data_IF_625982872561
#
_entry.id   IF_625982872561
#
_cell.length_a   1.000
_cell.length_b   1.000
_cell.length_c   1.000
_cell.angle_alpha   90.00
_cell.angle_beta   90.00
_cell.angle_gamma   90.00
#
_symmetry.space_group_name_H-M   'P 1'
#
loop_
_entity.id
_entity.type
_entity.pdbx_description
1 polymer ?
#
# COMPACT_ATOMS: atom_id res chain seq x y z
N UNK A 1 -1.90 4.21 27.15
CA UNK A 1 -1.31 4.47 25.10
C UNK A 1 -2.65 3.91 24.41
N UNK A 2 -3.60 3.86 24.25
CA UNK A 2 -5.22 3.09 23.52
C UNK A 2 -4.35 2.50 22.15
N UNK A 3 -3.90 1.57 22.10
CA UNK A 3 -4.06 0.87 21.06
C UNK A 3 -5.74 0.53 20.92
N UNK A 4 -5.85 1.63 19.82
CA UNK A 4 -7.56 1.83 19.21
C UNK A 4 -7.55 0.54 18.10
N UNK A 5 -7.95 -0.73 18.25
CA UNK A 5 -8.74 -1.51 17.53
C UNK A 5 -10.16 -1.21 17.27
N UNK A 6 -9.41 -0.86 15.81
CA UNK A 6 -10.40 -0.12 14.24
C UNK A 6 -9.76 -0.88 13.44
N UNK A 7 -10.15 -2.40 13.15
CA UNK A 7 -10.44 -2.74 11.86
C UNK A 7 -10.26 -2.56 10.47
N UNK A 8 -9.23 -1.48 10.29
CA UNK A 8 -9.22 -1.18 8.38
C UNK A 8 -7.86 -2.24 7.72
N UNK A 9 -6.85 -1.30 8.36
CA UNK A 9 -5.19 -1.47 7.89
C UNK A 9 -4.79 -2.23 8.60
N UNK A 10 -4.67 -3.84 8.50
CA UNK A 10 -2.91 -5.08 9.04
C UNK A 10 -2.16 -5.26 8.26
N UNK A 11 -1.05 -5.33 8.93
CA UNK A 11 0.24 -6.25 8.36
C UNK A 11 -0.43 -7.02 6.80
N UNK A 12 -1.24 -7.85 7.26
CA UNK A 12 -1.51 -8.79 6.62
C UNK A 12 -2.39 -8.82 5.54
N UNK A 13 -3.26 -7.48 5.43
CA UNK A 13 -4.21 -6.95 4.39
C UNK A 13 -2.82 -6.30 3.03
N UNK A 14 -2.21 -5.55 3.93
CA UNK A 14 -0.83 -5.02 2.85
C UNK A 14 0.03 -6.30 2.36
N UNK A 15 0.63 -7.35 2.78
CA UNK A 15 0.71 -8.23 1.96
C UNK A 15 -0.17 -8.76 0.83
N UNK A 16 -1.47 -9.42 1.43
CA UNK A 16 -2.53 -9.85 0.64
C UNK A 16 -2.33 -8.38 -0.89
N UNK A 17 -2.38 -7.23 -0.66
CA UNK A 17 -2.82 -6.22 -1.43
C UNK A 17 -1.14 -6.09 -2.27
N UNK A 18 -0.11 -6.03 -1.53
CA UNK A 18 1.16 -5.89 -2.32
C UNK A 18 1.70 -7.33 -3.70
N UNK A 19 0.89 -8.48 -3.05
CA UNK A 19 0.52 -9.31 -4.17
C UNK A 19 -0.21 -9.26 -5.16
N UNK A 20 -1.10 -8.52 -5.13
CA UNK A 20 -1.96 -8.20 -6.14
C UNK A 20 -1.57 -7.07 -7.32
N UNK A 21 -0.80 -5.77 -6.29
CA UNK A 21 -0.15 -4.92 -7.45
C UNK A 21 1.04 -5.00 -8.20
N UNK A 22 2.02 -6.34 -7.70
CA UNK A 22 2.74 -6.47 -8.70
C UNK A 22 3.76 -5.43 -9.15
N UNK A 23 3.82 -4.92 -10.40
CA UNK A 23 4.68 -4.36 -10.86
C UNK A 23 3.95 -3.02 -11.06
N UNK A 24 2.61 -2.33 -10.53
CA UNK A 24 1.46 -1.39 -10.24
C UNK A 24 2.53 -0.38 -8.64
N UNK A 25 3.28 -0.90 -8.26
CA UNK A 25 3.95 -0.35 -6.63
C UNK A 25 4.35 0.70 -7.13
N UNK A 26 5.31 1.38 -8.22
CA UNK A 26 5.66 2.79 -8.36
C UNK A 26 4.49 3.76 -8.28
N UNK A 27 3.33 3.10 -9.13
CA UNK A 27 2.24 3.95 -9.68
C UNK A 27 1.55 4.53 -8.43
N UNK A 28 1.33 3.47 -7.28
CA UNK A 28 0.29 3.27 -6.54
C UNK A 28 1.27 3.97 -5.11
N UNK A 29 2.80 4.05 -5.13
CA UNK A 29 3.40 4.42 -4.49
C UNK A 29 3.51 6.14 -4.83
N UNK A 30 3.54 6.87 -5.80
CA UNK A 30 3.52 7.48 -6.25
C UNK A 30 1.98 8.65 -5.46
N UNK A 31 0.67 7.91 -6.10
CA UNK A 31 -0.54 7.89 -5.38
C UNK A 31 -0.48 8.43 -3.94
N UNK A 32 0.05 7.41 -3.41
CA UNK A 32 0.42 7.32 -2.14
C UNK A 32 1.39 8.34 -1.19
N UNK A 33 1.80 9.49 -2.30
CA UNK A 33 2.87 10.88 -1.85
C UNK A 33 4.13 9.94 -1.58
N UNK A 34 4.32 8.46 -1.96
CA UNK A 34 5.95 8.19 -1.28
C UNK A 34 6.68 8.72 -2.52
N UNK A 35 7.94 9.42 -2.10
CA UNK A 35 8.98 9.79 -2.40
C UNK A 35 9.55 9.03 -3.98
N UNK A 36 9.96 9.21 -5.07
CA UNK A 36 10.42 8.26 -5.68
C UNK A 36 11.98 7.54 -5.49
N UNK A 37 12.28 8.62 -4.87
CA UNK A 37 13.94 8.36 -4.21
C UNK A 37 13.73 6.62 -3.55
N UNK A 38 12.40 6.71 -2.44
CA UNK A 38 12.28 5.72 -1.45
C UNK A 38 12.19 3.97 -2.71
N UNK A 39 11.51 4.97 -3.57
CA UNK A 39 10.97 3.39 -4.49
C UNK A 39 12.19 3.20 -5.71
N UNK A 40 12.98 3.82 -5.80
CA UNK A 40 14.25 3.66 -6.46
C UNK A 40 15.39 2.43 -5.64
N UNK A 41 15.09 3.04 -4.17
CA UNK A 41 15.66 2.25 -3.05
C UNK A 41 15.50 0.42 -2.87
N UNK A 42 13.55 0.44 -3.08
CA UNK A 42 13.54 -0.82 -2.92
C UNK A 42 13.68 -1.70 -4.16
N UNK A 43 13.81 -0.98 -5.42
CA UNK A 43 14.00 -1.83 -6.58
C UNK A 43 15.32 -2.33 -6.75
N UNK A 44 16.46 -0.95 -6.26
CA UNK A 44 18.27 -1.47 -5.88
C UNK A 44 18.39 -3.07 -5.18
N UNK A 45 17.50 -3.12 -3.78
CA UNK A 45 17.55 -4.26 -2.91
C UNK A 45 17.05 -5.32 -3.20
N UNK A 46 15.93 -4.82 -4.25
CA UNK A 46 15.14 -6.38 -4.36
C UNK A 46 14.93 -6.27 -6.22
N UNK A 47 16.19 -5.94 -7.08
CA UNK A 47 15.54 -6.11 -8.28
C UNK A 47 14.71 -7.26 -9.31
N UNK A 48 14.56 -8.13 -8.98
CA UNK A 48 13.65 -8.96 -9.38
C UNK A 48 11.97 -9.40 -8.54
N UNK A 49 11.99 -9.02 -6.95
CA UNK A 49 10.87 -9.28 -6.55
C UNK A 49 10.19 -8.21 -5.96
N UNK A 50 9.25 -7.49 -7.15
CA UNK A 50 8.28 -6.87 -7.64
C UNK A 50 7.07 -7.13 -6.06
N UNK A 51 6.96 -8.36 -5.91
CA UNK A 51 5.88 -8.37 -4.36
C UNK A 51 6.58 -7.41 -3.44
N UNK A 52 7.72 -7.83 -2.82
CA UNK A 52 8.37 -7.05 -2.10
C UNK A 52 8.68 -6.05 -2.12
N UNK A 53 8.81 -4.94 -3.25
CA UNK A 53 8.92 -3.96 -3.39
C UNK A 53 7.33 -2.61 -3.19
N UNK A 54 6.54 -3.69 -3.62
CA UNK A 54 4.97 -3.51 -3.36
C UNK A 54 4.40 -3.18 -1.55
N UNK A 55 4.93 -4.42 -1.19
CA UNK A 55 5.11 -4.85 0.54
C UNK A 55 5.54 -3.73 1.19
N UNK A 56 7.23 -3.39 0.85
CA UNK A 56 8.06 -2.43 1.55
C UNK A 56 7.41 -1.03 1.03
N UNK A 57 7.00 -0.77 -0.09
CA UNK A 57 6.12 0.34 -0.43
C UNK A 57 4.99 1.06 0.43
N UNK A 58 3.97 -0.30 0.51
CA UNK A 58 2.83 -0.30 1.97
C UNK A 58 3.53 -0.23 3.14
N UNK A 59 4.24 -0.52 3.67
CA UNK A 59 4.76 -0.56 4.81
C UNK A 59 5.32 0.72 5.08
N UNK A 60 6.43 1.29 3.92
CA UNK A 60 6.55 2.29 4.34
C UNK A 60 5.47 3.70 4.37
N UNK A 61 4.51 3.31 3.49
CA UNK A 61 3.86 4.94 3.65
C UNK A 61 2.69 4.34 4.84
N UNK A 62 2.60 2.61 5.55
CA UNK A 62 1.62 2.96 6.50
C UNK A 62 2.22 3.90 8.04
N UNK A 63 3.62 3.49 7.89
CA UNK A 63 4.98 4.15 8.77
C UNK A 63 5.08 5.50 8.71
N UNK A 64 5.01 6.03 7.80
CA UNK A 64 5.91 7.36 7.34
C UNK A 64 4.08 8.26 7.05
N UNK A 65 3.65 7.88 6.97
CA UNK A 65 1.51 8.54 6.72
C UNK A 65 1.00 9.54 7.38
N UNK A 66 0.42 10.28 7.08
CA UNK A 66 -0.13 10.86 8.31
C UNK A 66 -1.36 9.84 8.94
N UNK A 67 -1.60 9.84 9.93
CA UNK A 67 -2.10 8.66 11.15
C UNK A 67 -3.96 9.15 9.94
N UNK A 68 -4.06 10.11 9.75
CA UNK A 68 -5.56 10.58 9.50
C UNK A 68 -5.26 9.98 7.63
N UNK A 69 -4.42 10.27 6.89
CA UNK A 69 -4.36 9.44 5.62
C UNK A 69 -4.17 8.51 5.90
N UNK A 70 -3.76 7.69 6.91
CA UNK A 70 -3.77 5.93 6.90
C UNK A 70 -4.90 5.12 6.90
N UNK A 71 -5.66 5.34 6.24
CA UNK A 71 -7.12 4.62 5.81
C UNK A 71 -7.29 3.49 4.63
N UNK A 72 -7.96 2.56 4.77
CA UNK A 72 -8.32 2.02 3.70
C UNK A 72 -8.64 2.91 2.74
N UNK A 73 -9.58 3.58 2.83
CA UNK A 73 -10.24 4.84 1.95
C UNK A 73 -8.96 5.55 0.83
N UNK A 74 -7.97 5.85 1.56
CA UNK A 74 -6.78 6.39 1.01
C UNK A 74 -5.91 5.30 -0.02
N UNK A 75 -5.73 4.09 0.69
CA UNK A 75 -5.15 2.94 0.18
C UNK A 75 -5.70 2.78 -0.84
N UNK A 76 -7.15 2.84 -0.96
CA UNK A 76 -8.51 1.91 -2.14
C UNK A 76 -8.11 3.16 -3.03
N UNK A 77 -8.36 4.79 -2.95
CA UNK A 77 -8.05 5.70 -3.91
C UNK A 77 -6.86 5.60 -4.64
N UNK A 78 -5.92 5.26 -4.13
CA UNK A 78 -4.38 5.07 -4.84
C UNK A 78 -4.29 3.71 -5.94
N UNK A 79 -5.55 2.77 -5.46
CA UNK A 79 -5.22 1.67 -6.39
C UNK A 79 -6.28 1.85 -7.46
N UNK A 80 -7.38 2.50 -7.03
CA UNK A 80 -8.11 2.91 -8.18
C UNK A 80 -7.49 3.82 -9.35
N UNK A 81 -7.14 4.53 -8.97
CA UNK A 81 -6.35 5.35 -9.96
C UNK A 81 -5.32 5.26 -10.01
N UNK A 82 -4.38 3.94 -9.90
CA UNK A 82 -3.41 2.82 -10.58
C UNK A 82 -3.89 1.90 -11.82
N UNK A 83 -5.62 2.08 -11.12
CA UNK A 83 -6.45 1.29 -12.46
C UNK A 83 -6.41 -0.53 -11.63
N UNK A 84 -5.52 -0.60 -10.35
CA UNK A 84 -5.61 -1.64 -10.08
C UNK A 84 -6.87 -2.09 -9.33
N UNK A 85 -7.70 -2.91 -10.23
CA UNK A 85 -8.67 -3.32 -9.71
C UNK A 85 -8.90 -4.81 -8.86
N UNK A 86 -7.77 -5.63 -9.45
CA UNK A 86 -7.53 -6.57 -8.52
C UNK A 86 -7.06 -6.70 -7.01
N UNK A 87 -6.38 -5.39 -6.99
CA UNK A 87 -5.83 -5.25 -5.09
C UNK A 87 -6.63 -4.22 -4.48
N UNK A 88 -7.80 -3.84 -5.27
CA UNK A 88 -9.01 -2.91 -4.75
C UNK A 88 -10.08 -3.91 -4.13
N UNK A 89 -10.53 -5.06 -5.12
CA UNK A 89 -11.22 -6.24 -4.99
C UNK A 89 -10.77 -6.75 -3.53
N UNK A 90 -9.16 -7.14 -3.57
CA UNK A 90 -8.88 -7.47 -2.11
C UNK A 90 -8.85 -6.69 -0.49
N UNK A 91 -9.38 -5.63 -1.21
CA UNK A 91 -9.81 -4.78 0.45
C UNK A 91 -10.74 -5.29 0.72
N UNK A 92 -11.55 -5.71 1.95
CA UNK A 92 -12.43 -5.35 2.72
C UNK A 92 -13.44 -4.14 2.44
N UNK A 93 -14.63 -4.36 1.71
CA UNK A 93 -15.39 -3.29 1.77
C UNK A 93 -15.64 -2.79 2.98
N UNK A 94 -15.46 -0.72 3.06
CA UNK A 94 -15.88 -0.40 4.63
C UNK A 94 -17.27 -0.42 4.37
N UNK A 95 -17.85 -1.30 4.75
CA UNK A 95 -19.43 -2.05 4.62
C UNK A 95 -19.91 -1.88 6.40
N UNK A 96 -20.14 -0.75 7.07
CA UNK A 96 -21.00 -0.46 8.00
C UNK A 96 -20.81 -0.62 9.33
#
# INVERSE_FOLDING_TARGET
>A
MEQQEGSKLNEKLLETVSKKIEFRWQQIGRELELKQAQLEVFKKEFPNDHVKHAHLMLLKWFTTCDPEKRTLKTLRDALEDAECTEAVNCLPSDGQ
#
